data_IF_154881607156
#
_entry.id   IF_154881607156
#
_cell.length_a   1.000
_cell.length_b   1.000
_cell.length_c   1.000
_cell.angle_alpha   90.00
_cell.angle_beta   90.00
_cell.angle_gamma   90.00
#
_symmetry.space_group_name_H-M   'P 1'
#
loop_
_entity.id
_entity.type
_entity.pdbx_description
1 polymer ?
#
# COMPACT_ATOMS: atom_id res chain seq x y z
N UNK A 1 -9.58 -2.18 -27.25
CA UNK A 1 -10.02 -2.54 -27.28
C UNK A 1 -10.53 -1.77 -25.99
N UNK A 2 -10.20 -0.84 -24.95
CA UNK A 2 -9.85 -0.37 -24.42
C UNK A 2 -11.19 1.20 -24.63
N UNK A 3 -11.08 1.57 -25.57
CA UNK A 3 -11.63 3.14 -25.87
C UNK A 3 -12.80 3.09 -25.27
N UNK A 4 -14.12 2.13 -25.54
CA UNK A 4 -15.13 1.68 -25.14
C UNK A 4 -15.68 2.22 -23.84
N UNK A 5 -14.91 1.78 -22.97
CA UNK A 5 -14.80 1.85 -21.58
C UNK A 5 -14.33 3.00 -21.07
N UNK A 6 -13.51 3.62 -21.84
CA UNK A 6 -13.36 4.86 -21.19
C UNK A 6 -14.37 6.04 -21.67
N UNK A 7 -14.80 5.74 -22.72
CA UNK A 7 -15.39 7.05 -23.47
C UNK A 7 -17.14 6.22 -22.31
N UNK A 8 -18.05 5.05 -22.00
CA UNK A 8 -17.93 4.95 -20.84
C UNK A 8 -18.20 5.50 -19.60
N UNK A 9 -16.93 5.62 -19.09
CA UNK A 9 -16.44 5.85 -17.64
C UNK A 9 -16.50 7.45 -17.48
N UNK A 10 -15.81 8.40 -18.84
CA UNK A 10 -16.05 9.58 -19.34
C UNK A 10 -16.99 10.16 -18.90
N UNK A 11 -18.33 10.27 -19.91
CA UNK A 11 -20.07 10.04 -19.72
C UNK A 11 -20.56 10.26 -18.25
N UNK A 12 -19.53 9.15 -17.53
CA UNK A 12 -20.47 8.75 -16.54
C UNK A 12 -20.22 9.70 -15.22
N UNK A 13 -18.99 9.96 -15.04
CA UNK A 13 -18.58 10.44 -14.24
C UNK A 13 -19.15 12.26 -14.48
N UNK A 14 -19.40 12.56 -13.04
CA UNK A 14 -20.25 14.06 -13.03
C UNK A 14 -19.31 14.81 -11.83
N UNK A 15 -18.73 15.83 -12.48
CA UNK A 15 -17.70 16.56 -12.11
C UNK A 15 -18.31 17.52 -10.25
N UNK A 16 -19.87 17.64 -10.15
CA UNK A 16 -20.38 18.01 -9.11
C UNK A 16 -20.31 17.13 -7.58
N UNK A 17 -20.29 16.16 -8.91
CA UNK A 17 -20.57 14.56 -7.29
C UNK A 17 -19.08 14.49 -7.15
N UNK A 18 -18.09 14.10 -7.71
CA UNK A 18 -17.12 13.39 -7.57
C UNK A 18 -16.33 14.98 -6.33
N UNK A 19 -16.88 16.20 -6.90
CA UNK A 19 -16.08 17.56 -5.83
C UNK A 19 -16.42 17.08 -4.86
N UNK A 20 -17.93 16.90 -4.54
CA UNK A 20 -18.58 16.78 -3.53
C UNK A 20 -17.87 15.90 -2.63
N UNK A 21 -17.66 14.92 -3.22
CA UNK A 21 -17.12 13.12 -2.18
C UNK A 21 -15.83 13.53 -2.04
N UNK A 22 -14.85 14.20 -3.20
CA UNK A 22 -13.52 14.31 -2.18
C UNK A 22 -13.29 15.64 -1.10
N UNK A 23 -14.61 16.45 -1.27
CA UNK A 23 -14.61 17.40 0.07
C UNK A 23 -14.51 16.68 1.08
N UNK A 24 -15.87 15.32 1.08
CA UNK A 24 -16.25 15.55 2.27
C UNK A 24 -15.12 14.35 3.04
N UNK A 25 -14.33 13.49 2.23
CA UNK A 25 -12.91 12.89 2.40
C UNK A 25 -11.79 13.35 2.65
N UNK A 26 -11.46 14.79 2.04
CA UNK A 26 -10.84 15.93 3.12
C UNK A 26 -11.32 16.03 4.41
N UNK A 27 -12.83 16.64 4.50
CA UNK A 27 -13.16 16.70 5.80
C UNK A 27 -13.18 16.22 6.87
N UNK A 28 -13.11 14.43 6.07
CA UNK A 28 -12.96 13.50 7.35
C UNK A 28 -11.55 13.80 7.85
N UNK A 29 -10.34 13.80 7.02
CA UNK A 29 -9.38 13.55 7.22
C UNK A 29 -8.49 14.45 8.18
N UNK A 30 -9.41 15.92 8.09
CA UNK A 30 -8.99 17.02 8.98
C UNK A 30 -10.11 17.10 9.97
N UNK A 31 -10.14 15.82 10.29
CA UNK A 31 -10.99 15.67 11.81
C UNK A 31 -12.01 16.68 12.09
N UNK A 32 -12.91 17.02 10.97
CA UNK A 32 -14.06 17.76 10.75
C UNK A 32 -15.34 16.82 10.97
N UNK A 33 -15.02 15.90 10.66
CA UNK A 33 -16.80 14.63 10.23
C UNK A 33 -17.30 14.85 11.53
N UNK A 34 -18.35 15.23 11.92
CA UNK A 34 -19.32 15.16 13.13
C UNK A 34 -19.93 13.92 13.76
N UNK A 35 -20.33 12.91 12.27
CA UNK A 35 -20.27 11.60 12.36
C UNK A 35 -19.60 10.32 13.36
N UNK A 36 -20.22 9.41 13.86
CA UNK A 36 -19.26 8.53 14.60
C UNK A 36 -18.54 7.85 13.38
N UNK A 37 -19.03 7.85 12.38
CA UNK A 37 -18.14 6.26 11.94
C UNK A 37 -18.17 7.19 10.18
N UNK A 38 -17.41 7.94 9.67
CA UNK A 38 -17.35 8.50 7.87
C UNK A 38 -17.74 7.29 7.13
N UNK A 39 -18.74 7.11 6.75
CA UNK A 39 -19.22 6.21 5.43
C UNK A 39 -20.01 7.13 4.04
N UNK A 40 -19.15 7.76 3.23
CA UNK A 40 -19.19 8.49 2.38
C UNK A 40 -19.77 7.81 1.42
N UNK A 41 -20.74 8.47 0.16
CA UNK A 41 -21.49 7.82 -0.78
C UNK A 41 -21.38 9.00 -2.21
N UNK A 42 -21.45 8.44 -3.24
CA UNK A 42 -21.88 9.44 -4.47
C UNK A 42 -23.44 10.19 -3.95
N UNK A 43 -23.71 10.73 -4.69
CA UNK A 43 -25.54 11.40 -4.40
C UNK A 43 -25.81 10.70 -5.53
N UNK A 44 -25.31 10.34 -6.27
CA UNK A 44 -25.85 10.04 -8.01
C UNK A 44 -25.06 8.72 -8.11
N UNK A 45 -25.55 7.36 -8.22
CA UNK A 45 -25.02 6.72 -8.98
C UNK A 45 -25.60 6.29 -10.44
N UNK A 46 -24.65 6.01 -11.21
CA UNK A 46 -25.08 5.92 -12.56
C UNK A 46 -24.09 4.38 -13.20
N UNK A 47 -25.14 3.74 -13.44
CA UNK A 47 -24.95 2.15 -14.41
C UNK A 47 -23.48 2.29 -15.58
N UNK A 48 -23.07 1.14 -16.06
CA UNK A 48 -22.44 1.14 -17.28
C UNK A 48 -23.44 0.92 -18.12
N UNK A 49 -23.22 1.67 -19.29
CA UNK A 49 -23.39 1.26 -20.85
C UNK A 49 -22.66 -0.04 -21.41
N UNK A 50 -21.94 -0.63 -20.54
CA UNK A 50 -20.81 -1.49 -20.90
C UNK A 50 -20.96 -2.62 -20.20
N UNK A 51 -20.61 -4.15 -20.44
CA UNK A 51 -20.84 -5.02 -19.74
C UNK A 51 -18.64 -4.99 -19.23
N UNK A 52 -18.26 -4.96 -18.18
CA UNK A 52 -17.04 -4.88 -17.76
C UNK A 52 -16.29 -5.91 -17.66
N UNK A 53 -15.44 -5.99 -18.44
CA UNK A 53 -15.07 -7.81 -18.57
C UNK A 53 -13.89 -8.12 -17.19
N UNK A 54 -14.23 -9.10 -16.57
CA UNK A 54 -13.11 -9.61 -15.40
C UNK A 54 -11.77 -9.91 -16.21
N UNK A 55 -10.57 -9.26 -15.89
CA UNK A 55 -9.14 -9.26 -16.23
C UNK A 55 -8.77 -10.03 -15.21
N UNK A 56 -8.43 -11.21 -15.36
CA UNK A 56 -7.11 -11.95 -14.43
C UNK A 56 -5.79 -11.22 -14.53
N UNK A 57 -5.57 -11.44 -12.84
CA UNK A 57 -4.14 -10.46 -12.74
C UNK A 57 -3.21 -11.07 -13.64
N UNK A 58 -2.71 -12.14 -13.62
CA UNK A 58 -1.98 -12.79 -15.09
C UNK A 58 -1.75 -12.09 -16.07
N UNK A 59 -2.67 -12.18 -16.81
CA UNK A 59 -3.57 -11.21 -18.07
C UNK A 59 -2.97 -9.74 -17.89
N UNK A 60 -3.00 -8.95 -16.29
CA UNK A 60 -2.56 -7.78 -16.21
C UNK A 60 -1.63 -7.45 -16.12
N UNK A 61 -0.82 -8.47 -15.99
CA UNK A 61 0.71 -8.33 -15.54
C UNK A 61 1.78 -8.30 -16.69
N UNK A 62 0.98 -9.25 -17.89
CA UNK A 62 1.42 -9.29 -19.42
C UNK A 62 1.18 -8.14 -20.06
N UNK A 63 -0.20 -7.18 -20.08
CA UNK A 63 -0.39 -6.13 -20.92
C UNK A 63 -0.93 -4.82 -20.48
N UNK A 64 -0.53 -4.02 -20.52
CA UNK A 64 -0.45 -2.74 -19.83
C UNK A 64 -2.42 -2.10 -20.49
N UNK A 65 -2.83 -2.37 -21.69
CA UNK A 65 -4.26 -1.99 -21.42
C UNK A 65 -5.06 -2.91 -20.60
N UNK A 66 -4.52 -4.56 -20.84
CA UNK A 66 -5.66 -5.23 -19.51
C UNK A 66 -5.06 -4.87 -17.81
N UNK A 67 -4.13 -4.28 -17.69
CA UNK A 67 -3.93 -4.13 -16.54
C UNK A 67 -4.90 -2.61 -16.16
N UNK A 68 -4.72 -1.78 -17.29
CA UNK A 68 -6.00 -0.51 -16.91
C UNK A 68 -7.24 -0.88 -17.00
N UNK A 69 -7.68 -2.11 -18.05
CA UNK A 69 -9.03 -2.40 -18.00
C UNK A 69 -9.57 -2.85 -16.83
N UNK A 70 -8.40 -3.78 -16.43
CA UNK A 70 -8.76 -4.47 -14.63
C UNK A 70 -8.77 -3.23 -13.71
N UNK A 71 -8.07 -2.48 -13.43
CA UNK A 71 -7.60 -1.26 -12.29
C UNK A 71 -8.83 -0.16 -12.79
N UNK A 72 -9.52 0.07 -14.29
CA UNK A 72 -10.81 0.94 -14.20
C UNK A 72 -11.91 0.41 -13.65
N UNK A 73 -12.33 -1.54 -14.17
CA UNK A 73 -13.29 -2.18 -13.39
C UNK A 73 -14.18 -1.33 -12.06
N UNK A 74 -12.92 -1.26 -11.05
CA UNK A 74 -13.39 -0.66 -9.79
C UNK A 74 -13.71 1.02 -9.77
N UNK A 75 -13.30 1.65 -10.70
CA UNK A 75 -13.65 2.60 -10.67
C UNK A 75 -15.35 2.90 -11.71
N UNK A 76 -15.63 2.25 -12.57
CA UNK A 76 -17.06 1.80 -13.07
C UNK A 76 -17.49 1.09 -11.93
N UNK A 77 -17.30 0.29 -11.12
CA UNK A 77 -18.45 -0.26 -10.07
C UNK A 77 -18.23 0.91 -8.93
N UNK A 78 -17.67 1.48 -8.56
CA UNK A 78 -17.90 2.56 -7.87
C UNK A 78 -18.89 3.87 -8.34
N UNK A 79 -18.96 4.08 -9.10
CA UNK A 79 -19.98 5.20 -9.84
C UNK A 79 -21.11 4.49 -10.10
N UNK A 80 -21.56 2.73 -10.39
CA UNK A 80 -22.38 2.15 -10.88
C UNK A 80 -23.17 2.19 -8.83
N UNK A 81 -22.53 1.66 -8.16
CA UNK A 81 -22.56 0.75 -6.85
C UNK A 81 -23.29 2.87 -6.07
N UNK A 82 -22.58 3.56 -6.72
CA UNK A 82 -22.76 5.37 -5.58
C UNK A 82 -21.81 5.89 -4.47
N UNK A 83 -20.61 4.35 -4.03
CA UNK A 83 -20.45 4.02 -3.51
C UNK A 83 -19.11 5.41 -2.88
N UNK A 84 -18.80 5.28 -1.31
CA UNK A 84 -17.98 6.71 -1.43
C UNK A 84 -16.71 6.54 -1.85
N UNK A 85 -16.10 5.13 -2.84
CA UNK A 85 -14.68 4.81 -3.27
C UNK A 85 -14.08 6.03 -4.17
N UNK A 86 -13.24 6.61 -3.72
CA UNK A 86 -12.24 7.47 -4.89
C UNK A 86 -11.84 6.44 -5.91
N UNK A 87 -12.27 7.33 -7.20
CA UNK A 87 -11.70 6.21 -8.35
C UNK A 87 -10.61 6.50 -8.21
N UNK A 88 -9.47 5.54 -8.55
CA UNK A 88 -8.07 5.61 -8.51
C UNK A 88 -7.42 4.07 -9.08
N UNK A 89 -6.21 3.79 -9.59
CA UNK A 89 -5.44 2.93 -10.31
C UNK A 89 -4.12 2.93 -9.59
N UNK A 90 -3.32 1.47 -9.65
CA UNK A 90 -2.31 1.71 -9.46
C UNK A 90 -1.28 0.93 -10.29
N UNK A 91 -0.01 0.98 -10.92
CA UNK A 91 0.68 -0.06 -11.51
C UNK A 91 0.73 -1.12 -10.56
N UNK A 92 -0.36 -2.15 -10.67
CA UNK A 92 -0.57 -3.05 -9.61
C UNK A 92 0.14 -4.28 -10.10
N UNK A 93 1.45 -4.31 -10.03
CA UNK A 93 2.57 -5.41 -9.75
C UNK A 93 2.34 -6.55 -8.66
N UNK A 94 2.28 -6.16 -7.51
CA UNK A 94 2.26 -7.09 -6.66
C UNK A 94 3.15 -6.37 -5.49
N UNK A 95 3.68 -7.12 -4.51
CA UNK A 95 4.38 -7.24 -3.68
C UNK A 95 6.35 -7.00 -3.90
N UNK A 96 6.63 -8.06 -5.16
CA UNK A 96 7.96 -8.02 -5.47
C UNK A 96 8.33 -6.72 -6.63
N UNK A 97 7.66 -5.39 -6.53
CA UNK A 97 8.19 -4.00 -6.83
C UNK A 97 9.10 -4.52 -6.62
N UNK A 98 9.77 -3.64 -5.28
CA UNK A 98 10.74 -3.28 -4.37
C UNK A 98 12.16 -4.61 -4.51
N UNK A 99 11.27 -5.45 -4.14
CA UNK A 99 12.28 -6.85 -3.90
C UNK A 99 13.09 -7.25 -5.72
N UNK A 100 12.08 -7.24 -6.38
CA UNK A 100 12.93 -7.20 -7.99
C UNK A 100 13.70 -6.59 -8.36
N UNK A 101 13.91 -5.01 -7.87
CA UNK A 101 15.29 -4.24 -8.37
C UNK A 101 16.12 -4.93 -7.55
N UNK A 102 16.27 -5.60 -6.34
CA UNK A 102 17.24 -5.98 -6.01
C UNK A 102 18.09 -7.57 -6.86
N UNK A 103 16.80 -7.88 -7.76
CA UNK A 103 17.39 -9.35 -8.20
C UNK A 103 16.39 -10.58 -7.98
N UNK A 104 15.65 -10.50 -6.93
CA UNK A 104 14.67 -11.16 -6.50
C UNK A 104 13.56 -11.75 -7.44
N UNK A 105 13.54 -12.93 -7.76
CA UNK A 105 12.74 -13.43 -8.76
C UNK A 105 10.96 -13.54 -8.71
N UNK A 106 10.69 -13.36 -9.75
CA UNK A 106 8.84 -13.20 -9.30
C UNK A 106 8.57 -14.31 -9.18
N UNK A 107 7.58 -14.77 -7.88
CA UNK A 107 7.37 -15.78 -7.81
C UNK A 107 5.47 -15.44 -8.69
N UNK A 108 4.57 -16.34 -9.64
CA UNK A 108 3.23 -16.37 -9.87
C UNK A 108 2.76 -17.41 -9.57
N UNK A 109 1.99 -16.89 -9.26
CA UNK A 109 0.56 -18.15 -8.71
C UNK A 109 0.29 -19.35 -10.06
N UNK A 110 -0.29 -19.95 -10.34
CA UNK A 110 -1.61 -20.23 -11.39
C UNK A 110 -2.21 -19.25 -11.30
N UNK A 111 -2.62 -19.01 -12.56
CA UNK A 111 -4.26 -18.47 -13.36
C UNK A 111 -4.99 -17.79 -12.53
N UNK A 112 -5.66 -19.47 -12.10
CA UNK A 112 -6.70 -20.19 -11.50
C UNK A 112 -7.06 -19.29 -10.20
N UNK A 113 -6.07 -18.80 -9.48
CA UNK A 113 -5.65 -18.08 -8.19
C UNK A 113 -6.20 -16.88 -8.34
N UNK A 114 -5.86 -16.24 -9.49
CA UNK A 114 -6.10 -14.89 -9.55
C UNK A 114 -6.01 -13.49 -8.72
N UNK A 115 -4.33 -13.86 -8.76
CA UNK A 115 -3.37 -13.31 -7.34
C UNK A 115 -2.45 -12.64 -7.71
N UNK A 116 -2.11 -11.62 -7.03
CA UNK A 116 -0.87 -10.57 -7.59
C UNK A 116 0.53 -11.78 -7.27
N UNK A 117 1.92 -11.34 -7.79
CA UNK A 117 2.70 -11.60 -7.45
C UNK A 117 3.36 -11.69 -6.04
N UNK A 118 4.51 -12.50 -5.71
CA UNK A 118 5.56 -12.50 -4.79
C UNK A 118 6.52 -12.61 -5.39
N UNK A 119 7.76 -12.39 -4.33
CA UNK A 119 9.03 -12.78 -5.08
C UNK A 119 9.73 -14.71 -4.23
N UNK A 120 10.50 -14.94 -4.97
CA UNK A 120 11.62 -15.95 -4.47
C UNK A 120 12.83 -15.64 -3.51
N UNK A 121 12.69 -15.53 -2.49
CA UNK A 121 13.77 -15.04 -1.69
C UNK A 121 15.34 -15.29 -2.15
N UNK A 122 16.22 -14.23 -2.33
CA UNK A 122 17.71 -14.43 -2.80
C UNK A 122 18.30 -15.92 -2.62
N UNK A 123 18.21 -16.39 -1.32
CA UNK A 123 18.12 -17.53 -1.16
C UNK A 123 18.15 -18.74 -2.37
N UNK A 124 16.90 -18.38 -2.91
CA UNK A 124 16.09 -19.58 -4.05
C UNK A 124 14.92 -20.24 -3.15
N UNK A 125 13.95 -20.76 -3.81
CA UNK A 125 13.15 -21.11 -3.33
C UNK A 125 13.35 -23.02 -2.59
N UNK A 126 14.81 -23.30 -2.91
CA UNK A 126 15.21 -24.62 -2.11
C UNK A 126 15.61 -24.49 -0.49
N UNK A 127 15.58 -22.83 -0.23
CA UNK A 127 16.53 -22.13 0.81
C UNK A 127 14.66 -21.96 1.77
N UNK A 128 13.64 -21.75 1.54
CA UNK A 128 12.41 -21.69 2.22
C UNK A 128 12.07 -22.90 3.05
N UNK A 129 13.02 -23.18 3.60
CA UNK A 129 12.97 -24.53 4.14
C UNK A 129 13.33 -24.47 6.05
N UNK A 130 12.33 -25.33 6.64
CA UNK A 130 12.43 -24.83 8.13
C UNK A 130 14.13 -25.41 8.73
N UNK A 131 14.36 -25.84 7.94
CA UNK A 131 15.94 -26.38 8.72
C UNK A 131 16.42 -25.34 7.91
N UNK A 132 16.72 -24.84 6.66
CA UNK A 132 17.39 -23.60 6.60
C UNK A 132 16.71 -22.80 7.19
N UNK A 133 16.05 -21.91 7.75
CA UNK A 133 15.45 -21.01 8.42
C UNK A 133 15.97 -20.94 10.09
N UNK A 134 16.00 -22.60 10.35
CA UNK A 134 16.70 -22.87 11.54
C UNK A 134 18.52 -22.75 11.80
N UNK A 135 19.20 -22.94 10.75
CA UNK A 135 20.48 -22.95 10.43
C UNK A 135 21.15 -21.84 10.84
N UNK A 136 22.52 -21.55 11.41
CA UNK A 136 23.30 -20.29 11.58
C UNK A 136 23.17 -19.26 10.52
N UNK A 137 22.31 -18.31 10.80
CA UNK A 137 22.36 -16.94 9.93
C UNK A 137 23.67 -16.67 9.05
N UNK A 138 24.81 -17.02 9.46
CA UNK A 138 25.89 -16.34 9.18
C UNK A 138 26.22 -17.25 7.44
N UNK A 139 25.80 -18.46 7.57
CA UNK A 139 26.49 -19.36 6.87
C UNK A 139 25.01 -19.70 5.51
N UNK A 140 23.93 -18.73 5.42
CA UNK A 140 22.95 -19.08 4.62
C UNK A 140 23.23 -18.08 3.37
N UNK A 141 21.95 -18.82 2.45
CA UNK A 141 23.05 -18.29 0.82
C UNK A 141 22.06 -16.72 0.56
N UNK A 142 21.14 -16.87 1.79
CA UNK A 142 20.37 -15.32 1.54
C UNK A 142 21.23 -14.36 2.47
N UNK A 143 22.32 -14.60 3.16
CA UNK A 143 23.38 -13.82 3.71
C UNK A 143 24.45 -13.46 2.82
N UNK A 144 24.67 -14.35 2.38
CA UNK A 144 25.84 -14.34 0.82
C UNK A 144 24.90 -13.46 0.00
N UNK A 145 24.34 -13.28 -0.30
CA UNK A 145 23.44 -12.64 -1.30
C UNK A 145 23.40 -11.06 -0.99
N UNK A 146 22.63 -11.12 0.38
CA UNK A 146 22.42 -9.97 1.08
C UNK A 146 24.40 -8.93 1.04
N UNK A 147 25.25 -9.83 1.50
CA UNK A 147 26.69 -9.46 1.73
C UNK A 147 26.81 -8.58 0.13
N UNK A 148 26.37 -9.55 -0.73
CA UNK A 148 26.78 -8.93 -1.94
C UNK A 148 25.91 -7.92 -2.94
N UNK A 149 24.70 -7.19 -2.52
CA UNK A 149 23.80 -6.56 -2.77
C UNK A 149 24.59 -5.11 -1.86
N UNK A 150 25.09 -4.99 -1.15
CA UNK A 150 25.40 -4.69 0.11
C UNK A 150 26.38 -3.66 -0.75
N UNK A 151 27.38 -4.48 -1.27
CA UNK A 151 28.72 -4.21 -1.98
C UNK A 151 28.09 -2.67 -3.65
N UNK A 152 27.12 -3.44 -3.86
CA UNK A 152 26.52 -3.10 -5.09
C UNK A 152 25.71 -1.64 -5.24
N UNK A 153 25.28 -1.57 -3.61
CA UNK A 153 24.27 -0.60 -3.18
C UNK A 153 22.99 -0.01 -4.01
N UNK A 154 22.70 1.23 -4.32
CA UNK A 154 21.31 1.29 -5.14
C UNK A 154 21.21 1.02 -6.32
N UNK A 155 20.41 -0.20 -6.35
CA UNK A 155 19.92 -0.75 -7.89
C UNK A 155 19.42 0.22 -8.32
N UNK A 156 19.49 -0.05 -9.91
CA UNK A 156 18.84 1.01 -11.09
C UNK A 156 17.46 0.39 -10.61
N UNK A 157 16.66 1.82 -10.90
CA UNK A 157 15.12 1.66 -10.57
C UNK A 157 14.06 1.26 -11.61
N UNK A 158 14.90 0.63 -13.06
CA UNK A 158 14.19 0.58 -14.01
C UNK A 158 14.82 -1.24 -13.95
N UNK A 159 15.63 -1.83 -13.51
CA UNK A 159 15.53 -3.62 -13.39
C UNK A 159 14.22 -3.77 -12.55
N UNK A 160 14.13 -5.52 -12.85
CA UNK A 160 13.11 -5.67 -12.73
C UNK A 160 11.73 -5.63 -12.95
N UNK A 161 10.71 -5.69 -11.93
CA UNK A 161 9.44 -4.48 -12.15
C UNK A 161 9.66 -3.47 -12.12
N UNK A 162 10.47 -2.22 -11.90
CA UNK A 162 10.31 -0.92 -11.99
C UNK A 162 10.28 -0.49 -13.18
N UNK A 163 11.02 -0.75 -14.33
CA UNK A 163 10.40 -0.75 -15.75
C UNK A 163 9.22 -0.36 -15.96
N UNK A 164 8.88 -1.78 -15.89
CA UNK A 164 6.79 -2.30 -16.32
C UNK A 164 6.59 -0.42 -15.05
N UNK A 165 6.62 -0.36 -14.04
CA UNK A 165 5.94 0.47 -13.12
C UNK A 165 5.77 1.65 -13.78
N UNK A 166 7.07 2.10 -13.94
CA UNK A 166 6.91 3.38 -14.57
C UNK A 166 6.36 3.82 -15.87
N UNK A 167 6.43 2.36 -17.18
CA UNK A 167 6.03 2.41 -18.30
C UNK A 167 4.76 2.34 -18.03
N UNK A 168 4.23 1.64 -17.41
CA UNK A 168 2.46 1.35 -17.03
C UNK A 168 2.11 2.83 -16.36
N UNK A 169 2.70 3.93 -15.48
CA UNK A 169 2.10 4.89 -15.47
C UNK A 169 2.44 6.44 -16.06
N UNK A 170 3.35 5.98 -17.53
CA UNK A 170 3.08 6.82 -18.32
C UNK A 170 2.32 6.56 -19.26
N UNK A 171 1.50 4.71 -19.59
CA UNK A 171 0.51 4.61 -20.08
C UNK A 171 -0.61 5.24 -19.35
N UNK A 172 -0.67 5.34 -18.61
CA UNK A 172 -2.28 5.79 -18.14
C UNK A 172 -2.07 7.29 -18.19
N UNK A 173 -0.86 8.17 -17.88
CA UNK A 173 -1.18 9.46 -18.46
C UNK A 173 -1.48 9.45 -20.22
N UNK A 174 -0.60 8.80 -21.11
CA UNK A 174 -1.36 9.12 -22.14
C UNK A 174 -2.85 8.56 -22.57
N UNK A 175 -2.98 7.04 -22.06
CA UNK A 175 -4.34 6.76 -22.05
C UNK A 175 -5.29 8.06 -21.55
N UNK A 176 -5.16 8.29 -20.66
CA UNK A 176 -6.17 9.62 -19.40
C UNK A 176 -6.16 10.59 -20.39
N UNK A 177 -4.90 11.15 -21.20
CA UNK A 177 -5.16 12.52 -21.72
C UNK A 177 -6.14 13.32 -22.46
N UNK A 178 -6.89 11.84 -23.67
CA UNK A 178 -8.44 12.67 -24.18
C UNK A 178 -9.33 12.35 -23.44
N UNK A 179 -9.36 12.32 -21.99
CA UNK A 179 -10.47 12.21 -20.71
C UNK A 179 -10.35 12.84 -20.52
N UNK A 180 -11.02 14.33 -20.11
CA UNK A 180 -10.43 15.54 -19.30
C UNK A 180 -11.73 14.98 -17.84
N UNK A 181 -12.17 14.34 -17.98
CA UNK A 181 -12.78 13.73 -16.44
C UNK A 181 -12.15 12.54 -15.67
N UNK A 182 -12.01 11.71 -17.01
CA UNK A 182 -11.07 10.82 -16.35
C UNK A 182 -9.68 11.18 -15.51
N UNK A 183 -9.04 12.16 -16.56
CA UNK A 183 -7.32 13.08 -15.91
C UNK A 183 -7.63 13.31 -14.76
N UNK A 184 -9.11 14.05 -14.35
CA UNK A 184 -9.08 14.83 -13.43
C UNK A 184 -9.59 14.13 -11.92
N UNK A 185 -10.35 13.19 -12.56
CA UNK A 185 -11.01 12.24 -11.00
C UNK A 185 -10.73 10.43 -11.07
N UNK A 186 -9.93 10.52 -12.07
CA UNK A 186 -9.04 8.67 -11.44
C UNK A 186 -7.68 9.20 -10.89
N UNK A 187 -7.59 8.84 -9.83
CA UNK A 187 -6.10 9.22 -9.30
C UNK A 187 -5.29 7.74 -9.52
N UNK A 188 -3.79 8.39 -9.94
CA UNK A 188 -2.91 7.42 -10.41
C UNK A 188 -1.92 7.76 -9.43
N UNK A 189 -1.89 6.69 -8.40
CA UNK A 189 -1.15 6.33 -6.86
C UNK A 189 -0.21 5.83 -6.82
N UNK A 190 0.53 5.79 -6.32
CA UNK A 190 2.07 4.95 -5.65
C UNK A 190 1.79 3.58 -5.33
N UNK A 191 2.78 3.00 -6.46
CA UNK A 191 2.61 1.34 -6.79
C UNK A 191 2.85 0.61 -5.43
N UNK A 192 2.69 -0.44 -5.13
CA UNK A 192 2.87 -1.32 -3.63
C UNK A 192 4.54 -1.58 -3.78
N UNK A 193 4.89 -0.32 -3.04
CA UNK A 193 6.38 -0.22 -2.99
C UNK A 193 6.86 -1.07 -0.90
N UNK A 194 5.54 -1.77 -0.41
CA UNK A 194 5.78 -2.32 0.93
C UNK A 194 6.58 -1.44 2.01
N UNK A 195 7.10 -2.14 3.35
CA UNK A 195 7.65 -1.29 3.78
C UNK A 195 9.11 -1.86 4.19
N UNK A 196 10.29 -0.74 4.76
CA UNK A 196 11.37 -1.06 4.40
C UNK A 196 11.68 -2.76 5.12
N UNK A 197 10.80 -2.94 6.47
CA UNK A 197 11.28 -4.33 6.72
C UNK A 197 10.78 -5.70 5.94
N UNK A 198 9.82 -5.43 5.33
CA UNK A 198 8.53 -6.07 4.65
C UNK A 198 10.06 -6.45 3.06
N UNK A 199 10.35 -5.30 2.82
CA UNK A 199 11.18 -6.07 1.76
C UNK A 199 12.60 -6.51 2.09
N UNK A 200 13.10 -6.63 3.29
CA UNK A 200 13.47 -6.72 3.91
C UNK A 200 13.45 -8.71 3.92
N UNK A 201 12.15 -8.88 4.84
CA UNK A 201 11.87 -10.09 4.61
C UNK A 201 11.36 -11.01 3.21
N UNK A 202 10.86 -10.26 2.11
CA UNK A 202 10.72 -10.83 1.17
C UNK A 202 12.03 -10.99 0.21
N UNK A 203 13.04 -9.97 0.76
CA UNK A 203 14.63 -10.74 0.02
C UNK A 203 15.01 -11.50 0.80
N UNK A 204 15.16 -12.05 1.96
CA UNK A 204 15.61 -12.61 2.59
C UNK A 204 15.26 -14.29 2.94
N UNK A 205 14.00 -14.25 3.04
CA UNK A 205 12.95 -15.54 3.62
C UNK A 205 13.00 -15.23 4.85
N UNK A 206 12.25 -16.56 5.55
CA UNK A 206 11.91 -16.40 6.76
C UNK A 206 13.53 -16.79 7.74
N UNK A 207 14.32 -17.01 7.29
CA UNK A 207 15.72 -17.11 7.83
C UNK A 207 15.74 -14.90 8.35
N UNK A 208 15.34 -14.48 7.88
CA UNK A 208 15.46 -13.06 8.22
C UNK A 208 15.39 -12.77 10.02
N UNK A 209 14.29 -13.50 10.84
CA UNK A 209 14.00 -13.79 11.79
C UNK A 209 15.25 -14.22 13.35
N UNK A 210 15.94 -15.28 12.02
CA UNK A 210 17.38 -15.62 12.96
C UNK A 210 18.59 -14.45 12.73
N UNK A 211 18.42 -13.97 12.05
CA UNK A 211 19.74 -13.04 11.28
C UNK A 211 19.11 -11.16 12.61
N UNK A 212 18.00 -11.13 12.32
CA UNK A 212 17.63 -9.85 13.26
C UNK A 212 18.35 -10.41 14.81
N UNK A 213 18.18 -11.70 15.28
CA UNK A 213 18.82 -11.68 16.73
C UNK A 213 20.69 -12.10 16.46
N UNK A 214 20.95 -13.02 15.29
CA UNK A 214 22.52 -13.36 15.17
C UNK A 214 23.32 -12.43 14.11
N UNK A 215 22.79 -11.75 13.43
CA UNK A 215 23.86 -10.62 12.60
C UNK A 215 22.72 -9.48 12.80
N UNK A 216 22.20 -8.66 13.46
CA UNK A 216 21.72 -7.58 13.81
C UNK A 216 21.63 -6.73 12.79
N UNK A 217 23.18 -6.42 12.96
CA UNK A 217 24.21 -4.99 12.47
C UNK A 217 23.89 -5.45 10.48
N UNK A 218 24.44 -6.77 9.80
CA UNK A 218 23.98 -7.11 8.87
C UNK A 218 22.41 -6.79 8.32
N UNK A 219 21.61 -7.01 8.99
CA UNK A 219 20.01 -6.49 8.70
C UNK A 219 19.54 -4.79 8.98
N UNK A 220 20.70 -3.90 9.72
CA UNK A 220 20.39 -2.85 9.61
C UNK A 220 21.17 -2.43 8.30
N UNK A 221 22.21 -2.75 8.12
CA UNK A 221 22.63 -2.48 6.81
C UNK A 221 21.80 -2.56 5.41
N UNK A 222 21.19 -3.48 5.41
CA UNK A 222 20.30 -3.80 4.64
C UNK A 222 18.97 -3.07 4.66
N UNK A 223 18.24 -2.55 5.92
CA UNK A 223 16.93 -1.90 5.98
C UNK A 223 17.48 -0.02 5.40
N UNK A 224 19.04 0.08 5.87
CA UNK A 224 19.24 1.28 5.24
C UNK A 224 19.76 1.42 3.81
N UNK A 225 20.06 0.17 2.74
CA UNK A 225 20.22 -0.19 1.49
C UNK A 225 18.71 0.25 0.74
N UNK A 226 17.72 -0.59 1.54
CA UNK A 226 16.14 -0.89 1.62
C UNK A 226 15.52 0.93 1.15
N UNK A 227 15.70 1.42 2.67
CA UNK A 227 14.94 2.83 2.43
C UNK A 227 16.00 3.55 1.50
N UNK A 228 16.95 3.73 1.23
CA UNK A 228 17.71 4.58 0.09
C UNK A 228 16.94 4.30 -1.15
N UNK A 229 17.25 2.57 -1.15
CA UNK A 229 16.24 2.91 -3.19
C UNK A 229 14.92 2.81 -2.44
N UNK A 230 14.28 2.71 -1.52
CA UNK A 230 12.88 3.44 -1.60
C UNK A 230 12.63 4.84 -2.07
N UNK A 231 13.74 5.31 -0.99
CA UNK A 231 13.99 6.97 -1.45
C UNK A 231 14.48 7.50 -2.99
N UNK A 232 14.74 6.58 -3.88
CA UNK A 232 15.38 7.03 -4.60
C UNK A 232 13.84 6.67 -5.94
N UNK A 233 13.46 5.51 -5.62
CA UNK A 233 12.05 5.20 -6.15
C UNK A 233 10.75 6.26 -5.96
N UNK A 234 10.98 6.51 -4.72
CA UNK A 234 9.91 7.50 -4.44
C UNK A 234 9.78 8.96 -4.93
N UNK A 235 10.83 9.35 -5.02
CA UNK A 235 11.25 10.58 -5.56
C UNK A 235 11.24 10.83 -7.28
N UNK A 236 11.68 9.64 -8.23
CA UNK A 236 11.54 9.22 -9.40
C UNK A 236 10.07 8.84 -9.91
N UNK A 237 9.24 8.44 -8.91
CA UNK A 237 7.76 8.53 -9.17
C UNK A 237 6.89 9.69 -8.92
N UNK A 238 6.80 10.57 -7.90
CA UNK A 238 6.77 11.81 -7.87
C UNK A 238 7.06 13.09 -8.71
N UNK A 239 8.63 12.43 -9.57
CA UNK A 239 8.57 13.50 -10.37
C UNK A 239 8.14 12.66 -11.85
N UNK A 240 7.13 11.30 -11.63
CA UNK A 240 6.86 10.99 -13.15
C UNK A 240 5.51 11.23 -13.28
N UNK A 241 4.91 11.33 -11.67
CA UNK A 241 3.37 11.41 -11.18
C UNK A 241 3.24 11.79 -9.76
N UNK A 242 3.02 12.97 -10.37
CA UNK A 242 3.06 14.29 -8.92
C UNK A 242 2.13 14.22 -8.17
N UNK A 243 1.62 14.87 -6.82
CA UNK A 243 0.82 14.75 -5.98
C UNK A 243 1.51 15.95 -5.12
N UNK A 244 0.64 17.17 -5.56
CA UNK A 244 0.87 18.35 -4.89
C UNK A 244 0.10 18.62 -3.74
N UNK A 245 -1.02 17.96 -3.53
CA UNK A 245 -2.23 18.53 -2.73
C UNK A 245 -1.57 18.39 -1.45
N UNK A 246 -0.78 17.81 -0.75
CA UNK A 246 -0.42 17.04 0.68
C UNK A 246 -1.77 15.84 1.22
N UNK A 247 -2.07 15.09 0.25
CA UNK A 247 -2.78 14.16 0.58
C UNK A 247 -2.69 13.26 -0.81
N UNK A 248 -3.14 11.68 -0.17
CA UNK A 248 -2.99 10.58 -1.57
C UNK A 248 -4.18 9.57 -1.37
N UNK A 249 -4.46 8.98 -2.17
CA UNK A 249 -5.54 8.00 -2.12
C UNK A 249 -4.82 7.13 -2.23
N UNK A 250 -4.93 5.85 -1.70
CA UNK A 250 -4.85 4.38 -1.81
C UNK A 250 -5.82 3.36 -1.65
N UNK A 251 -6.01 2.85 -2.43
CA UNK A 251 -7.38 1.77 -2.10
C UNK A 251 -8.63 2.54 -1.99
N UNK A 252 -8.73 3.42 -2.88
CA UNK A 252 -9.90 4.61 -3.26
C UNK A 252 -10.10 5.13 -1.78
N UNK A 253 -9.49 5.28 -1.22
CA UNK A 253 -9.77 5.77 0.44
C UNK A 253 -8.62 6.95 0.40
N UNK A 254 -8.78 7.63 1.19
CA UNK A 254 -7.80 9.42 1.00
C UNK A 254 -7.45 9.43 2.60
N UNK A 255 -5.77 10.10 2.64
CA UNK A 255 -5.30 9.91 3.34
C UNK A 255 -4.30 11.44 3.29
N UNK A 256 -4.27 11.63 4.75
CA UNK A 256 -3.10 13.16 4.17
C UNK A 256 -1.51 12.55 4.41
N UNK A 257 -0.70 13.70 3.80
CA UNK A 257 0.20 13.22 3.44
C UNK A 257 0.24 12.07 2.22
N UNK A 258 1.80 11.71 1.74
CA UNK A 258 2.13 11.18 0.67
C UNK A 258 2.35 9.63 0.30
N UNK A 259 2.49 9.34 1.55
CA UNK A 259 3.27 7.63 1.33
C UNK A 259 2.44 6.83 2.19
N UNK A 260 1.94 5.59 1.41
CA UNK A 260 1.03 4.38 2.38
C UNK A 260 2.28 3.76 2.81
N UNK A 261 2.99 3.37 3.85
CA UNK A 261 3.95 2.43 4.21
C UNK A 261 3.20 1.27 4.66
N UNK A 262 3.68 0.03 4.85
CA UNK A 262 3.28 -1.36 4.55
C UNK A 262 4.15 -2.43 5.63
N UNK A 263 3.58 -2.61 7.02
CA UNK A 263 4.00 -2.88 7.47
C UNK A 263 3.50 -4.37 8.44
N UNK A 264 3.38 -5.23 6.98
CA UNK A 264 2.89 -6.74 7.69
C UNK A 264 3.91 -7.51 8.33
N UNK A 265 5.24 -7.34 8.04
CA UNK A 265 5.90 -8.11 8.88
C UNK A 265 6.21 -7.70 9.93
N UNK A 266 5.61 -6.59 10.73
CA UNK A 266 5.60 -6.02 12.15
C UNK A 266 5.06 -6.40 13.02
N UNK A 267 3.95 -7.31 12.32
CA UNK A 267 3.05 -8.54 12.57
C UNK A 267 3.99 -9.12 13.96
N UNK A 268 5.12 -9.95 13.23
CA UNK A 268 5.75 -11.62 14.02
C UNK A 268 6.90 -10.45 14.98
N UNK A 269 7.05 -8.91 15.00
CA UNK A 269 8.18 -8.62 15.79
C UNK A 269 7.76 -7.91 17.11
N UNK A 270 8.51 -8.21 18.14
CA UNK A 270 8.47 -7.96 19.81
C UNK A 270 8.28 -6.06 19.28
N UNK A 271 7.30 -5.18 20.32
CA UNK A 271 7.94 -3.76 20.40
C UNK A 271 9.45 -2.90 20.01
N UNK A 272 9.62 -4.23 20.92
CA UNK A 272 10.97 -3.54 21.03
C UNK A 272 12.46 -3.89 19.75
N UNK A 273 11.43 -4.56 19.30
CA UNK A 273 12.18 -5.09 17.47
C UNK A 273 11.55 -4.59 16.22
N UNK A 274 10.49 -3.76 16.83
CA UNK A 274 9.79 -2.56 16.24
C UNK A 274 10.62 -1.24 16.04
N UNK A 275 10.52 -0.75 17.50
CA UNK A 275 11.59 0.51 17.78
C UNK A 275 12.80 0.19 17.31
N UNK A 276 13.84 -0.79 17.20
CA UNK A 276 14.86 -1.11 16.52
C UNK A 276 15.09 -1.16 15.28
N UNK A 277 14.13 -1.83 14.24
CA UNK A 277 14.23 -2.30 12.60
C UNK A 277 13.45 -1.88 11.85
N UNK A 278 12.15 -1.29 12.82
CA UNK A 278 11.00 -0.91 11.50
C UNK A 278 10.90 0.67 12.10
N UNK A 279 10.86 0.79 12.91
CA UNK A 279 10.20 2.81 13.73
C UNK A 279 11.70 3.50 12.68
N UNK A 280 12.73 3.66 12.73
CA UNK A 280 13.56 4.14 12.09
C UNK A 280 13.42 4.55 10.99
N UNK A 281 13.44 3.96 9.97
CA UNK A 281 13.37 3.83 8.61
C UNK A 281 11.62 4.28 8.10
N UNK A 282 10.88 3.74 8.59
CA UNK A 282 9.53 4.32 8.54
C UNK A 282 9.36 5.80 8.96
N UNK A 283 9.72 6.28 10.21
CA UNK A 283 9.92 7.69 10.62
C UNK A 283 10.86 8.60 9.99
N UNK A 284 11.77 7.94 9.35
CA UNK A 284 12.93 8.59 8.12
C UNK A 284 12.22 8.77 6.48
N UNK A 285 10.97 7.84 6.43
CA UNK A 285 10.18 7.98 4.99
C UNK A 285 9.21 8.98 5.29
N UNK A 286 8.26 8.51 6.49
CA UNK A 286 7.08 9.55 6.86
C UNK A 286 7.81 11.35 6.51
N UNK A 287 9.11 11.86 7.63
CA UNK A 287 9.87 12.67 7.13
C UNK A 287 9.84 13.31 5.70
N UNK A 288 10.41 12.67 5.08
CA UNK A 288 11.07 13.06 3.85
C UNK A 288 10.03 13.22 2.72
N UNK A 289 8.55 12.36 2.77
CA UNK A 289 7.63 12.59 2.06
C UNK A 289 6.77 13.29 2.74
N UNK A 290 6.76 14.52 3.95
CA UNK A 290 5.63 15.32 4.66
C UNK A 290 4.73 14.36 4.91
N UNK A 291 4.90 13.08 5.64
CA UNK A 291 3.82 12.54 6.39
C UNK A 291 3.44 11.49 5.34
N UNK A 292 1.94 10.64 6.39
CA UNK A 292 1.59 9.26 5.44
C UNK A 292 0.63 8.82 5.99
N UNK A 293 0.48 7.27 5.40
CA UNK A 293 -0.49 6.73 6.42
C UNK A 293 0.37 4.89 7.06
N UNK A 294 0.25 4.26 7.44
CA UNK A 294 0.49 2.83 7.85
C UNK A 294 -0.52 1.77 7.70
N UNK A 295 -0.20 0.82 6.78
CA UNK A 295 -0.88 -0.13 6.30
C UNK A 295 -0.52 -1.42 7.24
N UNK A 296 -1.04 -2.32 8.33
CA UNK A 296 -0.79 -3.41 8.08
C UNK A 296 -2.01 -4.83 8.42
N UNK A 297 -1.40 -5.93 8.22
CA UNK A 297 -2.31 -6.88 7.98
C UNK A 297 -1.95 -7.52 9.48
N UNK A 298 -3.02 -8.88 10.53
CA UNK A 298 -2.91 -9.48 10.95
C UNK A 298 -2.61 -8.74 12.52
N UNK A 299 -2.53 -8.62 13.31
CA UNK A 299 -1.72 -8.29 14.47
C UNK A 299 -0.98 -7.28 14.89
N UNK A 300 -1.21 -5.95 15.71
CA UNK A 300 -0.85 -4.93 15.34
C UNK A 300 -0.60 -4.10 16.76
N UNK A 301 -1.75 -4.47 17.74
CA UNK A 301 -1.71 -3.64 18.73
C UNK A 301 -0.65 -3.51 19.76
N UNK A 302 -0.35 -4.88 19.71
CA UNK A 302 1.19 -5.02 20.57
C UNK A 302 2.39 -3.47 20.46
N UNK A 303 2.65 -3.06 18.76
CA UNK A 303 3.53 -2.34 18.49
C UNK A 303 2.58 -0.64 17.54
N UNK A 304 1.09 -0.81 18.05
CA UNK A 304 0.26 0.41 17.75
C UNK A 304 1.39 1.59 18.51
N UNK A 305 1.19 1.85 19.62
CA UNK A 305 1.64 2.76 20.48
C UNK A 305 3.34 3.30 19.78
N UNK A 306 3.96 2.43 19.86
CA UNK A 306 5.27 2.70 18.93
C UNK A 306 5.17 3.53 17.51
N UNK A 307 4.29 2.95 16.22
CA UNK A 307 3.94 3.73 15.73
C UNK A 307 3.37 5.27 15.16
N UNK A 308 2.24 5.01 16.49
CA UNK A 308 1.37 6.38 16.79
C UNK A 308 2.65 7.64 17.06
N UNK A 309 3.59 7.11 17.94
CA UNK A 309 4.68 8.15 18.30
C UNK A 309 5.55 8.82 16.56
N UNK A 310 5.42 8.12 15.77
CA UNK A 310 6.13 8.72 15.07
C UNK A 310 5.39 9.94 13.80
N UNK A 311 6.22 10.95 13.81
CA UNK A 311 6.18 11.91 13.39
C UNK A 311 5.70 12.27 11.40
N UNK A 312 4.06 12.63 11.48
CA UNK A 312 3.93 12.62 10.44
C UNK A 312 3.35 11.49 9.92
N UNK A 313 2.90 10.58 10.82
CA UNK A 313 1.54 9.29 10.70
C UNK A 313 0.47 10.39 11.07
N UNK A 314 -0.28 10.18 10.29
CA UNK A 314 -1.59 10.74 10.23
C UNK A 314 -3.33 9.65 9.74
N UNK A 315 -2.95 8.66 9.19
CA UNK A 315 -3.55 7.64 9.38
C UNK A 315 -3.03 6.30 9.52
N UNK A 316 -3.67 5.17 9.63
CA UNK A 316 -3.72 4.02 9.68
C UNK A 316 -4.71 3.03 9.00
N UNK A 317 -4.30 2.25 8.84
CA UNK A 317 -5.45 0.95 8.05
C UNK A 317 -4.93 -0.42 8.13
N UNK A 318 -5.90 -1.20 8.50
CA UNK A 318 -5.72 -2.40 9.42
C UNK A 318 -6.68 -3.52 8.66
N UNK A 319 -6.16 -4.45 8.20
CA UNK A 319 -7.03 -5.20 7.50
C UNK A 319 -7.75 -6.63 8.43
N UNK A 320 -7.35 -7.15 9.71
CA UNK A 320 -8.15 -7.92 10.90
C UNK A 320 -8.39 -7.61 12.22
N UNK A 321 -9.45 -6.46 12.20
CA UNK A 321 -9.52 -5.79 13.89
C UNK A 321 -9.75 -7.17 14.62
N UNK A 322 -9.84 -8.53 14.11
CA UNK A 322 -10.60 -9.70 15.11
C UNK A 322 -9.38 -10.25 15.61
N UNK A 323 -8.04 -9.92 15.17
CA UNK A 323 -6.67 -10.27 15.96
C UNK A 323 -6.23 -9.65 16.86
N UNK A 324 -6.60 -8.07 16.71
CA UNK A 324 -6.22 -7.07 17.63
C UNK A 324 -6.96 -6.86 18.97
N UNK A 325 -6.35 -6.02 19.82
CA UNK A 325 -7.40 -5.95 21.00
C UNK A 325 -7.39 -4.46 20.60
N UNK A 326 -8.58 -4.23 20.03
CA UNK A 326 -9.15 -2.73 19.11
C UNK A 326 -9.17 -1.64 20.22
N UNK A 327 -9.62 -1.76 21.58
CA UNK A 327 -8.55 -0.58 22.50
C UNK A 327 -7.85 0.03 22.60
N UNK A 328 -7.06 -0.78 22.25
CA UNK A 328 -5.51 -0.18 21.94
C UNK A 328 -5.44 0.17 21.04
N UNK A 329 -5.50 -0.16 19.93
CA UNK A 329 -5.71 0.40 18.47
C UNK A 329 -6.20 1.64 19.07
N UNK A 330 -7.34 2.06 19.05
CA UNK A 330 -8.20 3.37 19.12
C UNK A 330 -7.01 4.69 20.24
N UNK A 331 -7.15 3.94 21.22
CA UNK A 331 -6.17 4.48 22.58
C UNK A 331 -5.28 5.26 21.68
N UNK A 332 -4.27 4.75 20.85
CA UNK A 332 -3.09 4.36 19.97
C UNK A 332 -3.59 5.18 18.85
N UNK A 333 -4.52 5.58 18.29
CA UNK A 333 -5.32 6.35 16.76
C UNK A 333 -6.19 7.52 17.08
N UNK A 334 -7.09 6.88 17.45
CA UNK A 334 -8.54 7.83 17.57
C UNK A 334 -8.55 8.72 18.32
N UNK A 335 -7.73 8.37 19.39
CA UNK A 335 -7.30 9.49 21.05
C UNK A 335 -6.22 10.52 20.43
N UNK A 336 -5.27 10.01 19.53
CA UNK A 336 -4.29 10.81 19.40
C UNK A 336 -4.21 11.39 18.07
N UNK A 337 -5.59 11.65 17.36
CA UNK A 337 -6.22 12.65 16.06
C UNK A 337 -5.32 11.38 15.30
N UNK A 338 -5.37 10.41 14.86
CA UNK A 338 -4.51 10.01 13.64
C UNK A 338 -5.86 8.99 13.34
N UNK A 339 -6.44 9.03 11.85
CA UNK A 339 -7.59 8.53 11.63
C UNK A 339 -7.23 6.98 11.19
N UNK A 340 -8.68 5.85 11.42
CA UNK A 340 -7.82 4.96 10.65
C UNK A 340 -9.24 5.09 9.55
N UNK A 341 -8.66 3.99 8.17
CA UNK A 341 -9.24 3.78 7.24
C UNK A 341 -9.28 2.34 6.96
N UNK A 342 -11.30 2.37 6.59
CA UNK A 342 -11.29 0.80 5.66
C UNK A 342 -11.47 0.12 6.79
N UNK A 343 -11.93 0.05 8.23
CA UNK A 343 -12.10 -0.33 9.19
C UNK A 343 -13.25 -1.36 8.48
N UNK A 344 -13.19 -2.72 9.08
CA UNK A 344 -14.88 -3.09 8.90
C UNK A 344 -16.02 -2.97 9.93
N UNK A 345 -17.49 -2.37 9.09
CA UNK A 345 -18.43 -1.76 9.93
C UNK A 345 -18.48 -2.06 11.36
N UNK A 346 -18.45 -4.08 11.39
CA UNK A 346 -18.83 -4.26 12.42
C UNK A 346 -17.69 -3.96 13.90
N UNK A 347 -16.89 -3.80 13.55
CA UNK A 347 -15.70 -3.80 14.28
C UNK A 347 -16.00 -1.80 15.13
N UNK A 348 -16.07 -1.44 14.22
CA UNK A 348 -16.61 0.43 14.57
C UNK A 348 -17.77 0.60 15.48
N UNK A 349 -19.20 -0.48 15.03
CA UNK A 349 -20.13 -0.38 15.72
C UNK A 349 -19.89 -1.27 16.94
N UNK A 350 -19.21 -2.44 16.95
CA UNK A 350 -19.07 -3.02 18.52
C UNK A 350 -17.98 -1.52 19.69
N UNK A 351 -17.43 -0.85 18.60
CA UNK A 351 -16.88 -0.10 19.87
C UNK A 351 -17.56 1.16 19.79
N UNK A 352 -18.76 1.12 19.15
CA UNK A 352 -19.56 2.14 19.81
C UNK A 352 -20.83 1.77 20.78
N UNK A 353 -20.90 0.36 20.43
CA UNK A 353 -21.73 -0.47 21.28
C UNK A 353 -21.20 -0.62 23.03
N UNK A 354 -20.00 -0.47 22.99
CA UNK A 354 -19.04 -0.60 24.23
C UNK A 354 -18.43 1.18 24.69
N UNK A 355 -19.60 2.09 24.54
CA UNK A 355 -19.77 3.41 24.80
C UNK A 355 -18.65 4.37 24.67
N UNK A 356 -17.60 3.73 23.59
CA UNK A 356 -16.34 4.56 23.05
C UNK A 356 -16.59 5.71 22.20
N UNK A 357 -16.13 6.63 22.19
CA UNK A 357 -16.37 7.99 20.84
C UNK A 357 -15.08 7.87 19.65
N UNK A 358 -15.55 7.39 19.15
CA UNK A 358 -14.81 7.50 17.70
C UNK A 358 -14.34 8.79 16.85
N UNK A 359 -14.90 10.10 17.45
CA UNK A 359 -14.42 11.26 17.49
C UNK A 359 -14.12 11.50 15.77
N UNK A 360 -15.10 10.96 14.73
CA UNK A 360 -15.22 11.00 13.72
C UNK A 360 -14.06 10.52 12.86
N UNK A 361 -12.73 9.73 13.43
CA UNK A 361 -11.87 9.42 12.71
C UNK A 361 -11.88 8.05 12.35
N UNK A 362 -13.08 7.41 12.06
CA UNK A 362 -13.06 6.15 12.08
C UNK A 362 -13.76 5.96 10.75
N UNK A 363 -13.31 5.84 9.24
CA UNK A 363 -13.92 5.45 8.21
C UNK A 363 -14.16 3.80 7.67
N UNK A 364 -15.32 3.98 7.30
CA UNK A 364 -15.99 2.41 6.73
C UNK A 364 -16.92 2.02 5.82
N UNK A 365 -16.41 0.96 4.89
CA UNK A 365 -17.35 0.67 3.65
C UNK A 365 -19.23 0.79 4.01
#
# INVERSE_FOLDING_TARGET
MIRQYLEDLERRIDPDVEEALFDAWLGFIEGHCQEQIFSPGRQRATLPGLEWPHVRVNQALESFEMMALQQLEACSRALATGSGAIMAVRCNYGTGIMPSLFGAELFLMDDAMDTLPTVIPLGGLAATTLDTARSCASETRATQAVQALLDLGVPDLRRGLGAKVFDVAAYYQELFAPYPKIQRYVHIYHPDLQGPMDICELLWGSGLFMALLELPDLVTELLELVTETYCAFMDAWIDSVPNEDGYAVHWSMVHKGHIMLRDDSAMNLSPAMFDRFIRPYDQWLLRRYGGGALHFCGRGDHYIRHASEMEGLTTVNLSQPECNDMDVIFDHTVEKGIAIIGLPRWAAEDALARGRDLHGRVHCW
#
